data_IF_774948411816
#
_entry.id   IF_774948411816
#
_cell.length_a   1.000
_cell.length_b   1.000
_cell.length_c   1.000
_cell.angle_alpha   90.00
_cell.angle_beta   90.00
_cell.angle_gamma   90.00
#
_symmetry.space_group_name_H-M   'P 1'
#
loop_
_entity.id
_entity.type
_entity.pdbx_description
1 polymer ?
#
# COMPACT_ATOMS: atom_id res chain seq x y z
N UNK A 1 -5.27 -4.01 -11.07
CA UNK A 1 -5.76 -4.85 -9.62
C UNK A 1 -4.51 -5.52 -9.18
N UNK A 2 -3.86 -5.50 -8.18
CA UNK A 2 -3.21 -6.58 -7.38
C UNK A 2 -3.76 -7.19 -6.39
N UNK A 3 -3.67 -8.32 -5.79
CA UNK A 3 -4.26 -9.13 -5.22
C UNK A 3 -3.36 -9.42 -4.17
N UNK A 4 -3.12 -9.64 -3.17
CA UNK A 4 -1.68 -10.02 -2.12
C UNK A 4 -3.09 -11.03 -0.91
N UNK A 5 -2.58 -12.04 -1.02
CA UNK A 5 -3.05 -13.38 -0.09
C UNK A 5 -1.68 -13.38 0.86
N UNK A 6 -2.56 -13.82 2.21
CA UNK A 6 -1.12 -14.31 3.20
C UNK A 6 -2.42 -15.65 3.87
N UNK A 7 -1.84 -16.60 4.27
CA UNK A 7 -2.13 -17.57 4.80
C UNK A 7 -1.42 -18.47 5.82
N UNK A 8 -1.83 -18.88 7.04
CA UNK A 8 -1.54 -19.38 8.27
C UNK A 8 -0.81 -18.55 9.21
N UNK A 9 0.71 -18.90 9.68
CA UNK A 9 1.23 -17.74 10.14
C UNK A 9 2.20 -17.32 8.84
N UNK A 10 2.22 -17.09 7.55
CA UNK A 10 2.70 -16.54 7.16
C UNK A 10 2.30 -14.98 6.43
N UNK A 11 3.75 -14.32 6.27
CA UNK A 11 3.44 -12.74 6.24
C UNK A 11 3.97 -12.23 5.00
N UNK A 12 3.04 -11.81 4.19
CA UNK A 12 3.29 -11.35 2.58
C UNK A 12 3.50 -9.87 2.26
N UNK A 13 4.66 -9.21 2.07
CA UNK A 13 4.70 -7.81 1.85
C UNK A 13 4.27 -7.57 0.12
N UNK A 14 3.54 -6.58 0.28
CA UNK A 14 2.58 -6.35 -1.11
C UNK A 14 3.49 -5.58 -1.94
N UNK A 15 4.67 -4.96 -1.64
CA UNK A 15 6.20 -4.87 -2.74
C UNK A 15 7.47 -5.37 -2.13
N UNK A 16 7.70 -5.97 -2.95
CA UNK A 16 9.04 -6.43 -2.63
C UNK A 16 10.40 -4.99 -2.34
N UNK A 17 9.92 -4.53 -3.16
CA UNK A 17 10.97 -3.07 -3.22
C UNK A 17 11.20 -2.33 -2.06
N UNK A 18 10.06 -2.43 -1.14
CA UNK A 18 10.13 -1.51 0.53
C UNK A 18 9.40 -0.33 -0.08
N UNK A 19 10.36 0.97 0.30
CA UNK A 19 10.08 2.27 0.36
C UNK A 19 10.81 2.72 -0.64
N UNK A 20 10.10 3.12 -1.46
CA UNK A 20 10.51 3.35 -3.20
C UNK A 20 9.30 4.78 -4.02
N UNK A 21 9.48 5.32 -4.95
CA UNK A 21 8.70 5.77 -6.14
C UNK A 21 8.66 5.23 -7.22
N UNK A 22 7.30 5.30 -8.25
CA UNK A 22 7.05 4.45 -8.91
C UNK A 22 7.90 5.10 -10.22
N UNK A 23 8.10 6.16 -10.37
CA UNK A 23 8.59 7.20 -11.60
C UNK A 23 7.65 7.87 -12.11
N UNK A 24 6.26 8.01 -11.55
CA UNK A 24 5.39 8.49 -12.32
C UNK A 24 4.98 9.94 -11.74
N UNK A 25 4.45 11.11 -12.14
CA UNK A 25 4.18 12.55 -11.40
C UNK A 25 3.36 12.03 -10.48
N UNK A 26 2.29 11.66 -10.65
CA UNK A 26 1.17 11.16 -9.54
C UNK A 26 1.17 9.81 -9.36
N UNK A 27 0.76 8.94 -8.28
CA UNK A 27 0.40 7.58 -7.66
C UNK A 27 -1.04 7.48 -6.94
N UNK A 28 -2.24 6.87 -7.84
CA UNK A 28 -3.28 6.78 -6.82
C UNK A 28 -3.84 5.64 -6.10
N UNK A 29 -3.51 4.79 -5.30
CA UNK A 29 -3.82 3.76 -4.78
C UNK A 29 -5.48 4.12 -4.01
N UNK A 30 -6.80 2.49 -4.33
CA UNK A 30 -7.42 2.60 -3.96
C UNK A 30 -7.41 1.37 -3.49
N UNK A 31 -8.15 0.91 -2.41
CA UNK A 31 -8.38 -0.35 -1.72
C UNK A 31 -9.95 -0.72 -2.31
N UNK A 32 -9.92 -1.81 -2.88
CA UNK A 32 -10.75 -2.54 -3.31
C UNK A 32 -11.10 -3.18 -2.40
N UNK A 33 -11.08 -4.45 -1.54
CA UNK A 33 -11.17 -5.15 -1.04
C UNK A 33 -10.05 -5.32 0.22
N UNK A 34 -10.79 -5.72 1.15
CA UNK A 34 -9.47 -6.32 2.36
C UNK A 34 -10.23 -7.18 3.29
N UNK A 35 -9.70 -8.19 3.73
CA UNK A 35 -10.55 -9.47 4.36
C UNK A 35 -9.74 -10.15 5.47
N UNK A 36 -9.91 -10.31 6.73
CA UNK A 36 -9.69 -10.64 7.61
C UNK A 36 -7.37 -10.34 7.45
N UNK A 37 -7.40 -9.29 7.47
CA UNK A 37 -6.12 -8.66 7.50
C UNK A 37 -5.77 -8.01 8.95
N UNK A 38 -4.32 -8.56 9.39
CA UNK A 38 -3.61 -7.35 10.25
C UNK A 38 -2.33 -6.66 8.98
N UNK A 39 -1.86 -5.70 9.96
CA UNK A 39 -1.08 -4.90 8.61
C UNK A 39 -1.59 -4.33 7.58
N UNK A 40 -0.37 -3.88 6.64
CA UNK A 40 -0.85 -3.42 5.13
C UNK A 40 -1.06 -1.93 5.38
N UNK A 41 -0.06 -1.63 6.27
CA UNK A 41 -0.16 -0.33 7.19
C UNK A 41 0.40 0.74 5.40
N UNK A 42 -0.06 1.79 4.82
CA UNK A 42 0.38 2.25 4.00
C UNK A 42 1.16 3.68 4.63
N UNK A 43 2.47 4.39 4.73
CA UNK A 43 3.71 5.53 4.81
C UNK A 43 3.80 5.91 3.24
N UNK A 44 3.98 7.20 3.54
CA UNK A 44 4.12 7.97 2.52
C UNK A 44 5.55 8.98 3.10
N UNK A 45 6.57 9.24 2.72
CA UNK A 45 7.46 9.77 2.98
C UNK A 45 8.05 11.14 2.20
N UNK A 46 8.79 11.94 2.18
CA UNK A 46 9.29 12.64 1.76
C UNK A 46 10.49 12.30 0.83
N UNK A 47 11.47 12.13 -0.18
CA UNK A 47 12.25 11.79 -0.85
C UNK A 47 13.78 12.16 0.23
N UNK A 48 14.25 11.54 0.96
CA UNK A 48 15.09 11.54 2.10
C UNK A 48 14.70 11.76 3.12
N UNK A 49 14.00 11.59 3.86
CA UNK A 49 13.47 12.17 5.19
C UNK A 49 13.37 10.69 5.92
N UNK A 50 13.66 10.79 7.08
CA UNK A 50 13.61 9.68 8.01
C UNK A 50 12.85 8.97 8.79
N UNK A 51 11.66 9.87 8.38
CA UNK A 51 10.26 9.58 9.14
C UNK A 51 9.11 9.72 8.24
N UNK A 52 7.91 9.07 8.40
CA UNK A 52 6.79 9.38 7.20
C UNK A 52 6.14 10.98 7.78
N UNK A 53 6.03 11.47 6.66
CA UNK A 53 4.49 12.36 6.40
C UNK A 53 3.24 11.85 6.59
N UNK A 54 2.98 11.18 6.40
CA UNK A 54 1.56 10.18 6.65
C UNK A 54 1.91 9.23 6.57
N UNK A 55 1.20 8.14 7.43
CA UNK A 55 1.14 7.37 7.83
C UNK A 55 -0.52 6.65 8.22
N UNK A 56 -1.05 5.71 7.25
CA UNK A 56 -2.75 5.04 7.50
C UNK A 56 -2.48 3.87 7.03
N UNK A 57 -4.14 2.89 7.15
CA UNK A 57 -4.44 2.21 6.68
C UNK A 57 -5.97 1.96 6.37
N UNK A 58 -5.50 1.63 5.16
CA UNK A 58 -6.72 1.61 4.13
C UNK A 58 -7.68 0.78 5.11
N UNK A 59 -8.58 1.12 5.25
CA UNK A 59 -9.83 -0.49 5.62
C UNK A 59 -10.92 -0.28 5.21
N UNK A 60 -11.61 0.34 4.51
CA UNK A 60 -12.98 0.34 3.58
C UNK A 60 -12.65 0.34 2.34
N UNK A 61 -13.43 -0.15 1.17
CA UNK A 61 -13.48 -0.37 -0.07
C UNK A 61 -13.21 1.20 -0.71
N UNK A 62 -12.40 1.38 -1.51
CA UNK A 62 -12.53 3.31 -1.93
C UNK A 62 -11.95 3.94 -1.92
N UNK A 63 -11.52 3.81 -0.62
CA UNK A 63 -10.36 4.95 0.23
C UNK A 63 -9.41 4.55 -0.46
N UNK A 64 -9.11 5.82 -0.42
CA UNK A 64 -7.69 6.36 -1.62
C UNK A 64 -6.62 7.36 -0.44
N UNK A 65 -5.60 6.61 -1.44
CA UNK A 65 -4.23 7.69 -1.26
C UNK A 65 -4.18 8.35 -2.53
N UNK A 66 -3.62 9.56 -2.48
CA UNK A 66 -2.83 10.45 -3.41
C UNK A 66 -1.74 10.64 -3.33
N UNK A 67 -0.66 10.10 -4.21
CA UNK A 67 0.87 10.59 -4.22
C UNK A 67 1.56 11.93 -5.26
N UNK A 68 2.19 12.55 -4.71
CA UNK A 68 2.59 13.42 -5.91
C UNK A 68 4.40 12.61 -5.95
N UNK A 69 4.29 11.43 -6.78
CA UNK A 69 5.35 10.71 -6.86
C UNK A 69 6.69 11.12 -7.16
N UNK A 70 6.94 12.50 -7.56
CA UNK A 70 8.27 13.23 -7.38
C UNK A 70 8.36 13.70 -6.44
N UNK A 71 8.00 14.02 -5.47
CA UNK A 71 8.15 14.59 -3.87
C UNK A 71 8.54 13.47 -2.92
N UNK A 72 7.89 12.48 -3.08
CA UNK A 72 7.33 11.10 -1.95
C UNK A 72 7.95 10.13 -2.35
N UNK A 73 8.23 9.21 -1.41
CA UNK A 73 8.10 7.50 -1.38
C UNK A 73 7.47 6.88 -0.92
N UNK A 74 6.72 5.81 -1.16
CA UNK A 74 5.56 5.35 -0.09
C UNK A 74 6.25 3.80 -0.43
N UNK A 75 5.46 3.23 0.88
CA UNK A 75 5.82 1.90 1.58
C UNK A 75 4.55 1.20 1.69
N UNK A 76 4.28 -0.39 1.80
CA UNK A 76 3.35 -1.30 2.82
C UNK A 76 3.77 -1.78 3.72
N UNK A 77 3.68 -2.08 4.55
CA UNK A 77 3.69 -2.87 5.47
C UNK A 77 3.18 -4.20 5.01
N UNK A 78 3.94 -5.75 5.39
CA UNK A 78 3.45 -6.69 5.13
C UNK A 78 2.05 -7.21 5.83
N UNK A 79 1.29 -7.88 4.98
CA UNK A 79 -0.27 -8.52 5.74
C UNK A 79 -0.37 -9.44 6.27
N UNK A 80 -1.03 -10.11 7.13
CA UNK A 80 -0.94 -11.21 8.26
C UNK A 80 -2.19 -12.22 8.22
N UNK A 81 -2.83 -12.78 8.22
CA UNK A 81 -4.47 -13.36 8.45
C UNK A 81 -4.39 -13.12 10.02
N UNK A 82 -6.10 -12.15 10.13
CA UNK A 82 -6.54 -11.90 11.21
C UNK A 82 -8.02 -11.83 11.48
N UNK A 83 -8.55 -12.98 12.54
CA UNK A 83 -10.09 -13.07 12.35
C UNK A 83 -10.08 -14.50 11.69
N UNK A 84 -9.69 -14.98 10.18
CA UNK A 84 -9.60 -15.81 9.55
C UNK A 84 -8.68 -16.45 8.90
N UNK A 85 -8.76 -17.77 8.40
CA UNK A 85 -7.19 -18.67 8.09
C UNK A 85 -6.31 -18.07 6.69
N UNK A 86 -7.15 -16.63 5.93
CA UNK A 86 -6.22 -16.10 5.14
C UNK A 86 -6.98 -15.17 4.79
N UNK A 87 -5.78 -13.99 4.69
CA UNK A 87 -5.56 -12.36 4.73
C UNK A 87 -5.75 -11.85 3.40
N UNK A 88 -6.48 -11.30 2.74
CA UNK A 88 -6.80 -10.57 1.66
C UNK A 88 -6.62 -9.08 1.20
N UNK A 89 -5.95 -8.65 0.42
CA UNK A 89 -5.51 -6.94 0.08
C UNK A 89 -5.40 -6.81 -1.73
N UNK A 90 -7.09 -6.15 -1.85
CA UNK A 90 -6.40 -5.71 -3.13
C UNK A 90 -6.61 -4.67 -3.21
N UNK A 91 -5.78 -4.20 -4.42
CA UNK A 91 -5.67 -2.54 -4.44
C UNK A 91 -5.87 -2.27 -6.36
N UNK A 92 -6.29 -1.02 -6.00
CA UNK A 92 -6.20 -0.42 -7.94
C UNK A 92 -5.24 0.61 -7.39
N UNK A 93 -3.88 0.60 -8.61
CA UNK A 93 -3.04 1.36 -8.58
C UNK A 93 -2.98 1.99 -9.95
N UNK A 94 -3.04 3.65 -9.71
CA UNK A 94 -3.14 4.17 -11.53
C UNK A 94 -2.02 5.16 -10.94
N UNK A 95 -1.81 5.44 -12.26
CA UNK A 95 -0.43 6.04 -12.53
C UNK A 95 -0.96 7.39 -13.39
N UNK A 96 -0.28 8.38 -13.26
CA UNK A 96 -0.45 9.89 -13.68
C UNK A 96 0.52 10.20 -14.82
N UNK A 97 0.70 10.63 -15.28
CA UNK A 97 2.05 11.17 -15.78
C UNK A 97 1.76 12.90 -16.20
N UNK A 98 2.08 13.98 -16.49
CA UNK A 98 1.60 15.17 -17.10
C UNK A 98 2.39 15.33 -18.66
N UNK A 99 1.71 15.86 -19.35
CA UNK A 99 2.00 15.63 -20.93
C UNK A 99 3.04 16.97 -20.57
#
# INVERSE_FOLDING_TARGET
MIRILATGDETSAPAPEGRHSDGHDYVIMHLINREHCAGGVSRVYRKGAGRPEAETTLTEPMQTIVIDDRLMEHEVTPISPSGGPRAVRDMMIVDFDRE
#
